data_IF_835425734817
#
_entry.id   IF_835425734817
#
_cell.length_a   1.000
_cell.length_b   1.000
_cell.length_c   1.000
_cell.angle_alpha   90.00
_cell.angle_beta   90.00
_cell.angle_gamma   90.00
#
_symmetry.space_group_name_H-M   'P 1'
#
loop_
_entity.id
_entity.type
_entity.pdbx_description
1 polymer ?
#
# COMPACT_ATOMS: atom_id res chain seq x y z
N UNK A 1 -8.55 16.69 -6.94
CA UNK A 1 -9.25 16.19 -5.62
C UNK A 1 -8.44 15.18 -5.07
N UNK A 2 -7.77 14.84 -4.06
CA UNK A 2 -7.15 13.14 -4.01
C UNK A 2 -8.47 12.68 -3.59
N UNK A 3 -8.20 11.63 -4.09
CA UNK A 3 -10.05 10.42 -4.01
C UNK A 3 -9.20 9.59 -2.60
N UNK A 4 -8.12 8.96 -2.47
CA UNK A 4 -7.57 8.34 -1.17
C UNK A 4 -6.91 9.28 -0.54
N UNK A 5 -7.02 9.80 1.17
CA UNK A 5 -6.59 10.00 1.67
C UNK A 5 -6.35 9.28 3.24
N UNK A 6 -5.18 9.88 3.76
CA UNK A 6 -4.76 8.66 5.04
C UNK A 6 -6.19 8.58 5.76
N UNK A 7 -7.11 9.27 6.04
CA UNK A 7 -8.08 9.08 7.04
C UNK A 7 -9.14 7.91 6.36
N UNK A 8 -9.16 7.90 5.16
CA UNK A 8 -9.99 7.06 4.39
C UNK A 8 -9.41 5.65 3.99
N UNK A 9 -8.00 5.60 4.44
CA UNK A 9 -6.92 4.26 4.57
C UNK A 9 -7.08 3.74 5.79
N UNK A 10 -7.45 4.78 7.42
CA UNK A 10 -6.89 3.68 8.21
C UNK A 10 -7.87 2.98 8.86
N UNK A 11 -9.55 2.91 8.56
CA UNK A 11 -10.28 1.76 8.64
C UNK A 11 -9.58 0.96 8.23
N UNK A 12 -8.82 0.42 7.07
CA UNK A 12 -8.26 -1.06 6.39
C UNK A 12 -6.94 -1.33 7.47
N UNK A 13 -6.42 -0.14 7.77
CA UNK A 13 -4.96 -0.47 8.24
C UNK A 13 -4.79 -0.42 10.09
N UNK A 14 -6.26 0.05 10.57
CA UNK A 14 -6.23 -0.28 12.13
C UNK A 14 -5.65 -1.66 13.15
N UNK A 15 -5.05 -2.42 11.81
CA UNK A 15 -4.55 -3.28 12.46
C UNK A 15 -3.01 -3.91 12.39
N UNK A 16 -2.87 -2.57 11.60
CA UNK A 16 -1.42 -3.28 10.43
C UNK A 16 -0.26 -2.09 11.14
N UNK A 17 0.87 -2.25 10.94
CA UNK A 17 1.84 -1.73 11.44
C UNK A 17 2.54 -0.04 10.53
N UNK A 18 0.96 0.66 9.57
CA UNK A 18 1.48 1.55 9.15
C UNK A 18 0.91 3.12 9.85
N UNK A 19 2.53 3.78 9.76
CA UNK A 19 2.20 4.87 10.51
C UNK A 19 1.47 5.47 9.48
N UNK A 20 0.30 7.36 10.43
CA UNK A 20 -0.71 8.08 9.34
C UNK A 20 0.68 8.94 8.34
N UNK A 21 1.83 8.82 8.14
CA UNK A 21 2.51 9.58 7.34
C UNK A 21 2.85 8.27 6.19
N UNK A 22 3.07 7.21 6.66
CA UNK A 22 3.09 6.12 5.79
C UNK A 22 1.79 5.68 4.89
N UNK A 23 0.61 5.49 5.47
CA UNK A 23 -0.48 6.12 5.11
C UNK A 23 -0.89 7.12 4.11
N UNK A 24 -0.03 8.05 4.50
CA UNK A 24 -0.64 9.88 3.59
C UNK A 24 0.44 9.18 1.72
N UNK A 25 1.80 8.79 1.86
CA UNK A 25 2.28 8.36 1.39
C UNK A 25 1.68 7.00 0.54
N UNK A 26 1.58 5.82 0.61
CA UNK A 26 0.56 5.33 0.56
C UNK A 26 -0.82 5.45 -0.89
N UNK A 27 -1.55 6.35 0.27
CA UNK A 27 -2.78 7.03 -0.34
C UNK A 27 -1.98 8.28 -1.62
N UNK A 28 -1.69 8.97 -1.61
CA UNK A 28 -0.97 9.65 -2.36
C UNK A 28 -0.40 8.89 -3.63
N UNK A 29 0.62 7.02 -3.29
CA UNK A 29 0.93 6.46 -4.52
C UNK A 29 -0.34 5.50 -5.44
N UNK A 30 -1.31 5.26 -4.49
CA UNK A 30 -2.63 5.24 -5.30
C UNK A 30 -3.27 6.09 -6.16
N UNK A 31 -3.91 7.23 -5.53
CA UNK A 31 -4.34 8.26 -6.38
C UNK A 31 -3.04 8.52 -7.99
N UNK A 32 -1.99 8.26 -8.00
CA UNK A 32 -1.67 8.46 -9.56
C UNK A 32 -2.20 7.21 -10.37
N UNK A 33 -3.14 6.69 -10.07
CA UNK A 33 -3.97 5.55 -10.62
C UNK A 33 -3.57 5.06 -11.45
N UNK A 34 -2.28 4.38 -11.49
CA UNK A 34 -1.31 4.12 -12.24
C UNK A 34 -1.30 1.97 -11.56
N UNK A 35 -0.86 1.12 -11.82
CA UNK A 35 -0.88 -0.45 -11.31
C UNK A 35 0.51 -0.06 -10.29
N UNK A 36 0.21 -0.42 -9.08
CA UNK A 36 1.33 -0.09 -7.78
C UNK A 36 1.65 -1.67 -7.40
N UNK A 37 2.81 -1.81 -7.77
CA UNK A 37 3.76 -3.10 -7.37
C UNK A 37 3.65 -2.68 -5.38
N UNK A 38 3.24 -3.70 -4.83
CA UNK A 38 3.10 -3.71 -3.48
C UNK A 38 4.85 -3.73 -2.82
N UNK A 39 5.18 -4.82 -3.64
CA UNK A 39 6.81 -4.90 -3.92
C UNK A 39 7.82 -3.65 -4.00
N UNK A 40 7.40 -3.14 -5.27
CA UNK A 40 8.21 -2.12 -5.11
C UNK A 40 8.13 -0.58 -4.07
N UNK A 41 6.73 -0.48 -3.61
CA UNK A 41 6.37 0.50 -2.94
C UNK A 41 6.90 0.02 -1.58
N UNK A 42 7.13 -1.21 -0.95
CA UNK A 42 7.68 -1.36 0.22
C UNK A 42 8.52 -0.97 0.25
N UNK A 43 9.77 -1.41 -0.50
CA UNK A 43 11.47 -0.81 -1.17
C UNK A 43 11.10 0.48 -0.80
N UNK A 44 10.35 1.42 -1.52
CA UNK A 44 10.36 2.74 -1.59
C UNK A 44 10.06 3.61 -0.20
N UNK A 45 8.84 2.59 0.56
CA UNK A 45 8.45 3.06 2.04
C UNK A 45 10.06 2.91 2.74
N UNK A 46 10.15 1.81 2.60
CA UNK A 46 11.85 1.49 3.61
C UNK A 46 12.71 2.35 3.05
N UNK A 47 12.77 3.35 1.73
CA UNK A 47 14.05 3.91 1.56
C UNK A 47 13.74 5.59 2.36
N UNK A 48 12.05 6.14 2.03
CA UNK A 48 11.90 6.96 2.79
C UNK A 48 11.52 7.52 4.42
N UNK A 49 11.50 6.30 4.98
CA UNK A 49 11.24 6.24 6.43
C UNK A 49 11.61 5.88 7.08
N UNK A 50 12.20 6.24 8.15
CA UNK A 50 12.93 5.31 9.34
C UNK A 50 12.59 5.11 10.83
N UNK A 51 11.12 4.73 10.26
CA UNK A 51 11.14 3.51 11.15
C UNK A 51 11.95 2.45 11.29
N UNK A 52 12.17 1.64 12.37
CA UNK A 52 12.50 0.19 13.04
C UNK A 52 11.73 -0.45 12.50
N UNK A 53 10.60 -0.96 12.65
CA UNK A 53 9.92 -1.84 12.27
C UNK A 53 9.88 -1.83 10.54
N UNK A 54 9.50 -0.85 10.12
CA UNK A 54 9.59 -0.72 8.40
C UNK A 54 10.80 -1.01 7.71
N UNK A 55 11.92 -0.73 8.45
CA UNK A 55 13.66 -1.46 8.05
C UNK A 55 13.71 -2.59 8.05
N UNK A 56 13.10 -3.26 8.68
CA UNK A 56 13.06 -4.82 8.69
C UNK A 56 12.70 -5.67 7.84
N UNK A 57 13.27 -6.69 7.87
CA UNK A 57 13.32 -7.55 6.51
C UNK A 57 12.66 -8.88 6.99
N UNK A 58 12.11 -9.51 6.38
CA UNK A 58 11.54 -11.12 6.62
C UNK A 58 12.94 -12.23 6.79
N UNK A 59 12.88 -13.26 7.32
CA UNK A 59 13.82 -14.14 7.05
C UNK A 59 14.29 -14.64 5.38
N UNK A 60 13.98 -13.95 5.18
CA UNK A 60 13.80 -14.46 3.22
C UNK A 60 14.19 -13.32 2.66
N UNK A 61 14.24 -12.02 3.39
CA UNK A 61 14.87 -10.84 2.72
C UNK A 61 13.91 -9.53 2.09
N UNK A 62 12.10 -10.13 2.43
CA UNK A 62 11.55 -9.49 1.80
C UNK A 62 11.19 -8.07 3.03
N UNK A 63 11.37 -7.33 2.38
CA UNK A 63 10.69 -5.95 3.35
C UNK A 63 9.41 -6.27 4.18
N UNK A 64 9.48 -6.01 5.42
CA UNK A 64 8.34 -6.54 6.44
C UNK A 64 6.99 -6.19 6.48
N UNK A 65 7.54 -4.18 5.49
CA UNK A 65 6.03 -3.47 5.07
C UNK A 65 5.21 -3.93 4.34
N UNK A 66 5.63 -5.40 3.30
CA UNK A 66 4.89 -5.40 2.11
C UNK A 66 3.83 -6.40 2.61
N UNK A 67 3.89 -7.17 3.65
CA UNK A 67 3.00 -8.18 4.18
C UNK A 67 1.64 -6.75 4.83
N UNK A 68 1.91 -5.02 5.21
CA UNK A 68 1.36 -4.64 5.71
C UNK A 68 0.39 -4.45 4.59
N UNK A 69 1.11 -3.99 3.45
CA UNK A 69 0.47 -3.33 2.50
C UNK A 69 -0.40 -4.14 1.44
N UNK A 70 0.05 -5.24 1.37
CA UNK A 70 -0.90 -6.91 1.15
C UNK A 70 -2.06 -6.51 1.77
N UNK A 71 -2.27 -6.69 2.94
CA UNK A 71 -3.37 -6.90 3.48
C UNK A 71 -4.06 -5.62 3.26
N UNK A 72 -3.49 -4.19 3.62
CA UNK A 72 -3.77 -2.70 2.88
C UNK A 72 -4.82 -2.86 1.73
N UNK A 73 -4.25 -3.29 0.54
CA UNK A 73 -4.57 -3.25 -0.53
C UNK A 73 -5.99 -4.58 -0.76
N UNK A 74 -5.62 -5.42 -0.01
CA UNK A 74 -6.69 -6.86 -0.13
C UNK A 74 -8.28 -6.15 0.85
N UNK A 75 -7.93 -5.12 1.70
CA UNK A 75 -8.91 -4.78 2.64
C UNK A 75 -9.61 -4.01 1.88
N UNK A 76 -9.17 -3.06 0.67
CA UNK A 76 -9.70 -1.60 0.10
C UNK A 76 -10.02 -2.48 -1.31
N UNK A 77 -9.99 -3.75 -1.97
CA UNK A 77 -10.75 -4.27 -2.87
C UNK A 77 -12.08 -4.92 -2.73
N UNK A 78 -11.63 -5.78 -1.05
CA UNK A 78 -12.92 -6.60 -0.68
C UNK A 78 -14.01 -5.43 -0.76
N UNK A 79 -13.88 -3.70 -0.27
CA UNK A 79 -14.73 -2.97 -0.23
C UNK A 79 -15.41 -2.15 -1.22
N UNK A 80 -14.29 -2.34 -2.44
CA UNK A 80 -14.79 -1.70 -3.94
C UNK A 80 -13.83 -0.69 -4.19
N UNK A 81 -12.97 -0.27 -3.22
CA UNK A 81 -11.94 0.64 -4.08
C UNK A 81 -10.76 0.30 -4.53
N UNK A 82 -10.76 -0.41 -5.68
CA UNK A 82 -9.67 -1.12 -5.92
C UNK A 82 -10.02 -2.28 -6.59
N UNK A 83 -8.62 -2.50 -7.24
CA UNK A 83 -8.46 -3.98 -7.28
C UNK A 83 -6.94 -4.87 -7.50
N UNK A 84 -7.17 -5.78 -6.88
CA UNK A 84 -5.81 -6.66 -6.74
C UNK A 84 -5.72 -7.18 -7.79
N UNK A 85 -4.94 -6.83 -9.18
CA UNK A 85 -4.79 -7.29 -10.61
C UNK A 85 -3.44 -9.04 -10.22
N UNK A 86 -2.56 -8.64 -9.45
CA UNK A 86 -1.72 -10.27 -9.39
C UNK A 86 -1.25 -10.60 -7.87
N UNK A 87 -2.00 -11.23 -7.30
CA UNK A 87 -1.46 -11.89 -6.29
C UNK A 87 -0.62 -13.14 -6.44
N UNK A 88 0.82 -13.07 -6.55
CA UNK A 88 1.75 -14.43 -6.44
C UNK A 88 2.58 -14.11 -5.48
N UNK A 89 3.31 -15.21 -5.36
CA UNK A 89 4.37 -15.37 -4.49
C UNK A 89 5.94 -14.32 -5.02
N UNK A 90 5.80 -13.66 -5.86
CA UNK A 90 6.29 -12.57 -6.33
C UNK A 90 6.14 -11.16 -5.52
N UNK A 91 5.02 -10.60 -6.48
CA UNK A 91 4.56 -9.65 -6.03
C UNK A 91 2.89 -9.52 -6.25
N UNK A 92 2.43 -8.74 -5.28
CA UNK A 92 1.29 -8.20 -5.39
C UNK A 92 0.99 -7.16 -5.79
N UNK A 93 0.03 -6.78 -6.90
CA UNK A 93 -0.30 -5.75 -8.07
C UNK A 93 -1.51 -5.08 -7.69
N UNK A 94 -1.84 -3.85 -7.36
CA UNK A 94 -2.96 -3.33 -6.91
C UNK A 94 -2.92 -2.06 -8.12
N UNK A 95 -4.75 -1.83 -8.51
CA UNK A 95 -4.86 -0.93 -8.68
C UNK A 95 -6.08 -0.21 -7.83
N UNK A 96 -5.95 1.25 -7.64
CA UNK A 96 -7.11 2.28 -6.72
C UNK A 96 -7.97 2.76 -8.17
N UNK A 97 -9.39 2.57 -7.60
CA UNK A 97 -10.94 2.49 -8.47
C UNK A 97 -10.43 4.70 -8.72
N UNK A 98 -9.82 5.45 -9.11
CA UNK A 98 -9.58 6.63 -9.26
C UNK A 98 -10.24 7.01 -10.74
N UNK A 99 -11.42 7.95 -10.74
CA UNK A 99 -11.63 8.35 -11.90
C UNK A 99 -10.73 9.50 -12.56
N UNK A 100 -10.02 8.84 -13.70
CA UNK A 100 -9.20 9.90 -14.75
C UNK A 100 -10.73 10.69 -15.75
N UNK A 101 -10.30 11.61 -15.08
CA UNK A 101 -11.25 12.72 -16.09
C UNK A 101 -10.26 12.90 -17.58
N UNK A 102 -10.79 12.09 -18.35
CA UNK A 102 -9.93 12.13 -19.85
C UNK A 102 -10.35 13.61 -20.35
#
# INVERSE_FOLDING_TARGET
MDFYTAEELKPYAHHLKLSDDILHYVASRINWGDKLSLMQLSKEIQSKFNDSYVKQNTPKGRPIVYGDLCLLCINLSQDGHGRMLQVDLTDCVYIGDVERYS
#
